data_IF_176694667860
#
_entry.id   IF_176694667860
#
_cell.length_a   1.000
_cell.length_b   1.000
_cell.length_c   1.000
_cell.angle_alpha   90.00
_cell.angle_beta   90.00
_cell.angle_gamma   90.00
#
_symmetry.space_group_name_H-M   'P 1'
#
loop_
_entity.id
_entity.type
_entity.pdbx_description
1 polymer ?
#
# COMPACT_ATOMS: atom_id res chain seq x y z
N UNK A 1 -9.90 24.00 6.32
CA UNK A 1 -10.76 24.99 6.39
C UNK A 1 -11.71 24.77 7.62
N UNK A 2 -12.58 25.40 8.03
CA UNK A 2 -13.18 25.58 8.80
C UNK A 2 -14.89 24.04 8.55
N UNK A 3 -14.91 24.27 6.96
CA UNK A 3 -15.62 23.27 6.35
C UNK A 3 -15.17 21.89 6.14
N UNK A 4 -13.69 21.94 6.50
CA UNK A 4 -12.96 20.27 6.62
C UNK A 4 -13.14 19.93 7.85
N UNK A 5 -13.27 20.72 8.89
CA UNK A 5 -13.35 20.10 10.07
C UNK A 5 -15.05 20.17 10.21
N UNK A 6 -16.18 20.67 9.77
CA UNK A 6 -17.36 20.15 9.63
C UNK A 6 -17.53 18.86 8.31
N UNK A 7 -16.84 18.75 7.76
CA UNK A 7 -16.92 17.83 6.79
C UNK A 7 -16.17 16.73 7.09
N UNK A 8 -15.64 16.23 7.85
CA UNK A 8 -14.26 15.54 8.44
C UNK A 8 -14.39 14.32 7.70
N UNK A 9 -15.36 13.29 7.57
CA UNK A 9 -15.79 12.05 6.56
C UNK A 9 -15.65 12.13 5.31
N UNK A 10 -15.39 13.53 4.79
CA UNK A 10 -15.34 13.91 3.23
C UNK A 10 -14.30 14.27 3.10
N UNK A 11 -13.69 14.89 4.07
CA UNK A 11 -12.28 15.16 3.92
C UNK A 11 -11.48 14.07 4.08
N UNK A 12 -11.36 13.05 4.84
CA UNK A 12 -11.25 11.85 5.06
C UNK A 12 -10.94 10.80 3.53
N UNK A 13 -11.92 10.71 2.77
CA UNK A 13 -12.66 10.23 1.50
C UNK A 13 -11.52 11.48 0.43
N UNK A 14 -11.15 12.38 0.54
CA UNK A 14 -10.82 13.17 -0.42
C UNK A 14 -9.21 13.06 -1.06
N UNK A 15 -8.39 12.17 -0.16
CA UNK A 15 -7.27 11.76 -0.14
C UNK A 15 -7.20 10.92 -1.31
N UNK A 16 -7.44 9.43 -1.47
CA UNK A 16 -7.43 8.79 -2.33
C UNK A 16 -8.27 8.86 -3.88
N UNK A 17 -9.95 10.20 -3.79
CA UNK A 17 -10.57 10.84 -4.70
C UNK A 17 -9.38 11.47 -5.38
N UNK A 18 -8.72 12.58 -4.54
CA UNK A 18 -8.44 13.11 -5.43
C UNK A 18 -6.83 12.32 -6.27
N UNK A 19 -6.24 12.04 -5.64
CA UNK A 19 -4.88 11.19 -6.05
C UNK A 19 -5.85 10.30 -7.63
N UNK A 20 -6.49 9.40 -7.18
CA UNK A 20 -7.43 8.46 -8.55
C UNK A 20 -8.15 9.91 -9.94
N UNK A 21 -8.41 10.93 -9.21
CA UNK A 21 -9.02 11.68 -10.37
C UNK A 21 -7.43 12.37 -11.11
N UNK A 22 -6.44 12.78 -10.56
CA UNK A 22 -5.56 13.08 -11.27
C UNK A 22 -4.85 12.06 -12.08
N UNK A 23 -4.46 10.84 -11.37
CA UNK A 23 -3.61 9.67 -12.21
C UNK A 23 -4.53 9.15 -13.23
N UNK A 24 -6.06 8.85 -12.99
CA UNK A 24 -6.98 8.49 -14.26
C UNK A 24 -6.50 8.89 -15.62
N UNK A 25 -6.29 10.48 -15.44
CA UNK A 25 -6.11 11.38 -16.80
C UNK A 25 -4.91 10.44 -17.63
N UNK A 26 -4.21 9.68 -16.69
CA UNK A 26 -3.18 8.82 -17.32
C UNK A 26 -3.58 7.63 -18.48
N UNK A 27 -4.73 7.27 -18.10
CA UNK A 27 -5.68 6.29 -18.07
C UNK A 27 -7.01 6.65 -19.29
N UNK A 28 -7.32 7.07 -20.49
CA UNK A 28 -8.46 8.15 -20.22
C UNK A 28 -9.61 7.08 -21.05
N UNK A 29 -9.31 5.83 -21.59
CA UNK A 29 -10.44 5.10 -21.84
C UNK A 29 -10.00 3.31 -20.81
N UNK A 30 -10.81 2.68 -21.16
CA UNK A 30 -10.98 1.14 -20.94
C UNK A 30 -10.80 1.71 -18.62
N UNK A 31 -10.87 -0.19 -18.74
CA UNK A 31 -10.81 -0.58 -17.17
C UNK A 31 -9.19 -0.11 -16.86
N UNK A 32 -9.01 0.51 -15.71
CA UNK A 32 -7.80 0.45 -14.89
C UNK A 32 -7.97 0.54 -13.49
N UNK A 33 -7.12 0.18 -12.97
CA UNK A 33 -7.20 -0.28 -11.16
C UNK A 33 -5.52 0.75 -10.98
N UNK A 34 -6.20 1.75 -9.47
CA UNK A 34 -4.66 2.14 -9.12
C UNK A 34 -4.47 1.69 -7.79
N UNK A 35 -3.63 1.01 -8.05
CA UNK A 35 -2.84 0.81 -6.51
C UNK A 35 -1.91 1.62 -5.63
N UNK A 36 -2.46 2.31 -4.92
CA UNK A 36 -1.88 2.44 -3.95
C UNK A 36 -1.60 2.56 -2.64
N UNK A 37 -0.22 2.28 -2.13
CA UNK A 37 0.62 1.61 -0.46
C UNK A 37 1.11 2.44 -0.13
N UNK A 38 0.72 2.65 0.67
CA UNK A 38 1.15 3.69 1.63
C UNK A 38 1.69 2.80 3.15
N UNK A 39 2.26 3.66 3.86
CA UNK A 39 2.65 2.83 5.25
C UNK A 39 2.02 2.16 6.10
N UNK A 40 0.81 2.37 6.15
CA UNK A 40 -0.55 2.10 6.47
C UNK A 40 -1.25 1.40 5.88
N UNK A 41 -1.82 2.29 5.26
CA UNK A 41 -2.97 1.55 4.78
C UNK A 41 -2.77 0.82 3.12
N UNK A 42 -3.52 0.34 1.86
CA UNK A 42 -3.28 0.05 0.61
C UNK A 42 -4.62 0.37 -0.10
N UNK A 43 -4.78 1.95 -1.03
CA UNK A 43 -5.88 1.73 -1.30
C UNK A 43 -6.08 1.22 -2.83
N UNK A 44 -7.03 0.03 -3.19
CA UNK A 44 -7.56 -0.02 -4.17
C UNK A 44 -8.70 0.58 -4.84
N UNK A 45 -8.21 1.29 -6.05
CA UNK A 45 -9.40 2.10 -6.61
C UNK A 45 -9.37 1.69 -8.17
N UNK A 46 -10.83 1.66 -8.89
CA UNK A 46 -11.40 0.81 -9.95
C UNK A 46 -11.27 2.70 -10.90
N UNK A 47 -11.05 2.23 -11.74
CA UNK A 47 -11.22 3.39 -12.87
C UNK A 47 -11.77 3.01 -14.01
N UNK A 48 -12.52 3.77 -14.63
CA UNK A 48 -13.33 3.29 -16.06
C UNK A 48 -13.20 4.78 -16.75
N UNK A 49 -12.34 4.55 -18.34
CA UNK A 49 -12.41 5.67 -18.74
C UNK A 49 -11.89 7.02 -18.35
N UNK A 50 -11.12 6.77 -17.24
CA UNK A 50 -10.03 7.82 -16.77
C UNK A 50 -10.46 8.13 -15.32
N UNK A 51 -12.11 7.69 -14.84
CA UNK A 51 -12.78 8.39 -13.67
C UNK A 51 -12.91 7.49 -12.89
N UNK A 52 -12.72 8.15 -11.22
CA UNK A 52 -12.40 6.84 -9.80
C UNK A 52 -14.07 6.56 -10.47
N UNK A 53 -14.23 5.09 -10.24
CA UNK A 53 -15.43 4.49 -10.05
C UNK A 53 -15.74 3.55 -9.32
N UNK A 54 -15.87 4.16 -7.93
CA UNK A 54 -15.60 2.96 -6.54
C UNK A 54 -17.06 2.32 -5.75
N UNK A 55 -17.14 1.29 -5.10
CA UNK A 55 -18.34 0.94 -4.63
C UNK A 55 -18.51 1.82 -3.12
N UNK A 56 -17.15 2.02 -2.67
CA UNK A 56 -17.60 2.37 -1.44
C UNK A 56 -17.17 4.21 -1.09
N UNK A 57 -18.27 5.05 -0.70
CA UNK A 57 -17.45 6.44 -0.44
C UNK A 57 -17.28 6.90 0.67
N UNK A 58 -16.92 5.64 1.80
CA UNK A 58 -16.77 6.25 3.32
C UNK A 58 -15.66 5.30 3.35
N UNK A 59 -15.26 5.24 4.25
CA UNK A 59 -14.23 4.05 4.62
C UNK A 59 -14.48 2.56 5.14
N UNK A 60 -15.38 3.25 5.49
CA UNK A 60 -16.79 1.76 5.77
C UNK A 60 -16.84 0.58 4.95
N UNK A 61 -17.42 1.48 3.67
CA UNK A 61 -17.97 1.11 3.06
C UNK A 61 -16.61 0.49 2.32
N UNK A 62 -15.56 1.14 2.04
CA UNK A 62 -14.52 0.68 1.19
C UNK A 62 -13.62 -0.68 1.78
N UNK A 63 -13.59 -0.53 2.87
CA UNK A 63 -13.62 -1.48 3.77
C UNK A 63 -14.11 -3.04 3.19
N UNK A 64 -15.70 -2.81 3.33
CA UNK A 64 -16.79 -3.58 3.07
C UNK A 64 -16.19 -4.07 1.28
N UNK A 65 -16.25 -2.84 0.89
CA UNK A 65 -16.32 -3.52 -1.31
C UNK A 65 -14.71 -4.15 -1.33
N UNK A 66 -13.19 -4.47 0.05
CA UNK A 66 -12.28 -4.62 -0.28
C UNK A 66 -11.15 -3.60 -1.16
N UNK A 67 -11.34 -1.94 -1.62
CA UNK A 67 -11.22 -0.86 -1.83
C UNK A 67 -10.15 0.01 -1.01
N UNK A 68 -10.02 -0.20 0.31
CA UNK A 68 -9.24 -0.17 1.44
C UNK A 68 -9.21 -1.15 2.02
N UNK A 69 -7.60 -1.62 2.37
CA UNK A 69 -7.10 -2.62 2.71
C UNK A 69 -6.25 -1.87 4.01
N UNK A 70 -6.10 -2.00 5.28
CA UNK A 70 -5.75 -1.35 6.55
C UNK A 70 -3.68 -2.71 6.79
N UNK A 71 -3.21 -2.25 5.49
CA UNK A 71 -2.22 -3.26 5.52
C UNK A 71 -1.02 -2.20 4.79
N UNK A 72 -0.28 -1.68 5.42
CA UNK A 72 1.01 -0.80 4.33
C UNK A 72 2.29 -1.96 4.26
N UNK A 73 3.45 -0.87 3.87
CA UNK A 73 4.43 -1.59 3.97
C UNK A 73 5.49 -1.10 5.09
N UNK A 74 4.87 -0.32 6.50
CA UNK A 74 5.25 -0.21 7.33
C UNK A 74 4.65 -0.27 8.82
N UNK A 75 3.52 0.09 8.69
CA UNK A 75 2.89 0.35 10.31
C UNK A 75 2.06 -0.66 10.63
N UNK A 76 1.94 -2.06 9.74
CA UNK A 76 1.13 -3.10 10.24
C UNK A 76 1.86 -4.22 10.50
N UNK A 77 1.14 -4.36 12.55
CA UNK A 77 1.57 -4.58 13.37
C UNK A 77 1.39 -6.13 12.72
N UNK A 78 2.79 -6.81 13.08
CA UNK A 78 2.60 -9.00 12.72
C UNK A 78 1.70 -9.54 13.03
N UNK A 79 1.03 -9.19 14.36
CA UNK A 79 0.22 -9.91 15.26
C UNK A 79 -1.08 -9.48 15.02
N UNK A 80 -1.51 -7.88 14.13
CA UNK A 80 -2.42 -8.53 13.06
C UNK A 80 -2.80 -8.63 11.77
N UNK A 81 -1.69 -9.67 11.15
CA UNK A 81 -1.46 -9.73 10.20
C UNK A 81 -1.73 -11.34 10.03
N UNK A 82 -1.06 -11.82 10.84
CA UNK A 82 -0.45 -13.07 10.77
C UNK A 82 -0.51 -14.19 11.90
N UNK A 83 -1.51 -15.28 12.53
CA UNK A 83 -1.48 -15.71 13.65
C UNK A 83 -0.05 -16.70 14.14
N UNK A 84 0.38 -17.40 12.99
CA UNK A 84 1.67 -18.20 13.23
C UNK A 84 2.49 -18.21 12.45
N UNK A 85 3.95 -18.48 12.33
CA UNK A 85 4.91 -18.68 11.39
C UNK A 85 5.84 -19.75 11.38
N UNK A 86 6.01 -20.32 10.52
CA UNK A 86 7.30 -21.25 10.07
C UNK A 86 8.67 -21.15 10.92
N UNK A 87 8.98 -22.33 12.03
CA UNK A 87 9.66 -21.86 12.53
C UNK A 87 10.70 -23.59 12.47
N UNK A 88 11.40 -24.29 11.88
CA UNK A 88 12.26 -25.31 11.96
C UNK A 88 11.26 -26.07 10.80
N UNK A 89 10.60 -27.81 11.79
CA UNK A 89 9.64 -28.49 11.11
C UNK A 89 8.56 -27.85 11.85
N UNK A 90 8.12 -27.13 12.95
CA UNK A 90 6.86 -26.73 13.29
C UNK A 90 6.28 -25.26 13.05
N UNK A 91 5.35 -25.20 13.38
CA UNK A 91 4.23 -23.90 13.28
C UNK A 91 4.54 -22.77 14.77
N UNK A 92 4.96 -21.74 14.50
CA UNK A 92 5.12 -21.07 15.98
C UNK A 92 4.05 -19.71 16.43
N UNK A 93 3.07 -19.61 16.84
CA UNK A 93 2.63 -18.67 17.05
C UNK A 93 2.80 -17.17 17.15
N UNK A 94 2.39 -16.04 16.76
CA UNK A 94 2.73 -14.80 16.82
C UNK A 94 2.34 -14.39 18.11
N UNK A 95 3.37 -13.64 18.83
CA UNK A 95 2.96 -13.06 20.14
C UNK A 95 1.65 -12.33 19.61
N UNK A 96 0.44 -11.58 20.77
CA UNK A 96 -0.41 -10.94 20.96
C UNK A 96 0.50 -9.64 20.79
N UNK A 97 1.37 -9.00 21.45
CA UNK A 97 2.27 -7.47 21.14
C UNK A 97 2.96 -6.95 20.29
N UNK A 98 2.96 -5.51 20.00
CA UNK A 98 3.85 -5.11 18.93
C UNK A 98 5.00 -5.24 19.27
N UNK A 99 5.67 -6.30 19.18
CA UNK A 99 7.23 -6.48 18.91
C UNK A 99 7.86 -6.14 17.68
N UNK A 100 6.85 -6.30 16.52
CA UNK A 100 7.52 -5.89 15.38
C UNK A 100 6.39 -5.78 14.08
N UNK A 101 6.90 -5.24 13.25
CA UNK A 101 5.57 -4.66 11.97
C UNK A 101 5.94 -5.23 10.81
N UNK A 102 5.42 -5.22 10.00
CA UNK A 102 5.86 -5.53 8.33
C UNK A 102 6.95 -5.07 7.90
N UNK A 103 7.12 -3.14 8.53
CA UNK A 103 8.54 -2.67 8.18
C UNK A 103 9.46 -3.59 8.55
N UNK A 104 9.76 -4.48 9.46
CA UNK A 104 11.11 -5.34 9.79
C UNK A 104 11.15 -6.38 8.95
N UNK A 105 10.31 -7.37 8.27
CA UNK A 105 10.10 -7.86 6.98
C UNK A 105 10.46 -7.13 6.39
N UNK A 106 10.09 -6.16 5.56
CA UNK A 106 11.02 -5.40 4.40
C UNK A 106 12.28 -4.97 4.36
N UNK A 107 12.67 -4.86 5.90
CA UNK A 107 13.89 -4.56 6.23
C UNK A 107 14.71 -6.26 5.77
N UNK A 108 14.16 -7.07 6.29
CA UNK A 108 14.92 -8.29 6.36
C UNK A 108 14.83 -8.95 5.18
N UNK A 109 13.79 -8.72 4.41
CA UNK A 109 13.97 -9.13 2.70
C UNK A 109 14.65 -7.99 1.75
N UNK A 110 15.70 -7.00 2.43
CA UNK A 110 16.21 -6.28 1.49
C UNK A 110 15.23 -5.21 0.56
N UNK A 111 13.69 -5.15 0.24
CA UNK A 111 13.08 -4.30 -0.14
C UNK A 111 13.01 -2.75 0.57
N UNK A 112 13.19 -2.75 1.70
CA UNK A 112 13.34 -1.14 2.13
C UNK A 112 14.91 -1.70 2.41
N UNK A 113 15.49 -0.60 2.35
CA UNK A 113 17.15 -0.47 2.93
C UNK A 113 16.94 0.34 3.92
N UNK A 114 18.09 -0.59 4.65
CA UNK A 114 18.63 0.38 6.32
C UNK A 114 18.87 1.37 6.26
N UNK A 115 18.45 2.09 7.64
CA UNK A 115 18.45 3.70 8.20
C UNK A 115 18.44 3.72 9.22
N UNK A 116 19.81 3.88 9.95
CA UNK A 116 20.19 3.52 11.57
C UNK A 116 19.41 4.94 12.04
N UNK A 117 19.59 5.95 11.40
CA UNK A 117 18.79 7.59 12.07
C UNK A 117 16.92 7.14 11.49
N UNK A 118 16.41 5.85 11.15
CA UNK A 118 14.87 5.91 11.26
C UNK A 118 14.52 4.92 13.04
N UNK A 119 14.32 5.50 13.77
CA UNK A 119 14.07 5.05 15.07
C UNK A 119 12.44 5.08 14.79
N UNK A 120 11.40 4.86 13.98
CA UNK A 120 10.31 4.95 14.21
C UNK A 120 9.70 3.36 13.87
N UNK A 121 10.35 2.70 14.72
CA UNK A 121 10.41 1.28 15.00
C UNK A 121 9.44 0.49 15.85
N UNK A 122 9.16 -0.46 16.28
CA UNK A 122 7.98 -1.17 17.16
C UNK A 122 8.83 -0.84 18.61
N UNK A 123 9.76 -0.91 19.04
CA UNK A 123 10.69 -0.86 20.11
C UNK A 123 11.97 0.42 20.01
N UNK A 124 11.42 1.65 19.03
CA UNK A 124 12.31 2.88 19.15
C UNK A 124 13.75 2.53 18.72
N UNK A 125 13.96 1.42 18.57
CA UNK A 125 15.46 0.81 18.07
C UNK A 125 15.72 1.07 16.51
N UNK A 126 16.85 1.74 15.94
CA UNK A 126 17.04 2.13 14.80
C UNK A 126 16.45 0.65 13.33
N UNK A 127 16.34 1.30 12.15
CA UNK A 127 15.86 0.55 11.25
C UNK A 127 17.06 -0.08 10.78
N UNK A 128 17.86 -0.87 11.36
CA UNK A 128 18.62 -1.89 10.27
C UNK A 128 18.10 -3.58 10.65
N UNK A 129 19.27 -4.35 9.61
CA UNK A 129 18.84 -6.01 9.59
C UNK A 129 18.70 -6.33 11.03
N UNK A 130 20.00 -5.66 11.41
CA UNK A 130 20.29 -6.76 13.42
C UNK A 130 19.00 -6.05 13.94
N UNK A 131 18.45 -4.97 13.96
CA UNK A 131 17.34 -4.39 14.99
C UNK A 131 16.10 -5.43 14.73
N UNK A 132 15.25 -5.27 12.95
CA UNK A 132 14.69 -5.83 12.75
C UNK A 132 14.92 -7.34 13.16
N UNK A 133 16.28 -8.14 13.16
CA UNK A 133 15.57 -9.56 13.43
C UNK A 133 15.49 -9.78 14.62
N UNK A 134 15.89 -9.39 15.86
CA UNK A 134 15.90 -8.68 17.55
C UNK A 134 14.24 -8.92 17.30
N UNK A 135 13.56 -7.67 16.52
CA UNK A 135 12.12 -7.19 16.70
C UNK A 135 11.74 -8.42 16.01
N UNK A 136 11.67 -9.48 15.32
CA UNK A 136 11.31 -10.68 14.53
C UNK A 136 11.52 -12.09 15.65
N UNK A 137 12.44 -12.03 16.06
CA UNK A 137 12.31 -13.01 17.12
C UNK A 137 11.75 -13.12 18.30
N UNK A 138 11.67 -11.69 18.90
CA UNK A 138 10.56 -11.35 19.87
C UNK A 138 9.53 -11.64 19.76
N UNK A 139 8.53 -11.09 18.15
CA UNK A 139 7.58 -11.36 17.44
C UNK A 139 7.00 -12.78 18.22
N UNK A 140 7.91 -14.33 18.28
CA UNK A 140 7.87 -15.18 18.47
C UNK A 140 8.03 -15.99 19.70
N UNK A 141 8.09 -14.70 20.71
CA UNK A 141 8.97 -15.19 21.87
C UNK A 141 9.97 -15.49 22.24
N UNK A 142 10.77 -15.65 21.37
CA UNK A 142 12.41 -16.11 21.51
C UNK A 142 13.14 -14.45 21.23
N UNK A 143 14.79 -14.68 21.45
CA UNK A 143 15.81 -13.89 21.08
C UNK A 143 16.72 -14.28 20.12
N UNK A 144 17.52 -13.68 19.65
CA UNK A 144 19.15 -13.70 18.89
C UNK A 144 19.70 -14.67 19.10
N UNK A 145 19.91 -15.77 20.24
CA UNK A 145 20.36 -16.64 21.07
C UNK A 145 19.99 -17.83 20.23
N UNK A 146 18.55 -17.63 20.29
CA UNK A 146 17.32 -19.01 19.62
C UNK A 146 17.22 -19.33 18.33
N UNK A 147 17.02 -17.84 17.68
CA UNK A 147 16.31 -17.60 16.20
C UNK A 147 17.74 -17.49 15.54
N UNK A 148 17.70 -18.13 14.40
CA UNK A 148 19.17 -17.57 13.72
C UNK A 148 18.49 -16.77 12.48
N UNK A 149 19.38 -15.59 11.84
CA UNK A 149 18.96 -14.94 10.58
C UNK A 149 18.21 -15.61 9.74
N UNK A 150 19.18 -16.75 9.21
CA UNK A 150 18.07 -17.64 8.23
C UNK A 150 16.70 -17.83 8.52
N UNK A 151 16.73 -18.48 9.72
CA UNK A 151 15.05 -18.37 10.03
C UNK A 151 14.01 -17.35 10.29
N UNK A 152 14.76 -16.17 10.78
CA UNK A 152 14.62 -15.04 10.75
C UNK A 152 13.94 -14.42 9.14
N UNK A 153 14.65 -14.86 8.11
CA UNK A 153 14.27 -14.98 6.70
C UNK A 153 13.51 -15.26 5.96
N UNK A 154 13.35 -16.89 6.49
CA UNK A 154 12.36 -17.63 6.02
C UNK A 154 11.13 -17.17 7.01
N UNK A 155 10.77 -16.70 8.13
CA UNK A 155 9.87 -16.36 8.52
C UNK A 155 9.39 -14.98 7.89
N UNK A 156 9.95 -13.76 7.53
CA UNK A 156 9.95 -12.92 6.58
C UNK A 156 9.10 -12.71 5.48
N UNK A 157 9.89 -13.99 4.51
CA UNK A 157 9.21 -14.47 3.50
C UNK A 157 8.03 -15.08 3.60
N UNK A 158 7.39 -15.79 4.31
CA UNK A 158 6.02 -16.42 4.35
C UNK A 158 5.38 -15.30 5.07
N UNK A 159 5.67 -14.17 6.05
CA UNK A 159 4.89 -12.74 6.18
C UNK A 159 4.46 -12.21 4.80
N UNK A 160 5.63 -12.15 4.31
CA UNK A 160 5.54 -11.37 3.24
C UNK A 160 4.27 -12.02 1.85
N UNK A 161 4.46 -13.33 1.75
CA UNK A 161 3.55 -14.12 0.74
C UNK A 161 2.20 -14.19 1.80
N UNK A 162 2.23 -14.11 2.71
CA UNK A 162 0.48 -13.94 3.32
C UNK A 162 -0.08 -12.51 3.11
N UNK A 163 1.10 -11.34 3.29
CA UNK A 163 0.32 -9.74 2.87
C UNK A 163 0.30 -10.04 1.41
N UNK A 164 1.08 -10.44 0.59
CA UNK A 164 0.80 -10.35 -0.96
C UNK A 164 -0.59 -10.70 -1.37
N UNK A 165 -0.88 -12.29 -1.03
CA UNK A 165 -1.75 -12.96 -0.78
C UNK A 165 -3.24 -12.27 -0.66
N UNK A 166 -3.21 -11.32 0.50
CA UNK A 166 -4.41 -10.54 0.94
C UNK A 166 -4.49 -9.56 0.05
N UNK A 167 -3.60 -8.87 -0.32
CA UNK A 167 -3.51 -7.69 -1.45
C UNK A 167 -3.91 -8.14 -2.78
N UNK A 168 -3.99 -9.46 -2.89
CA UNK A 168 -3.62 -9.96 -4.54
C UNK A 168 -5.61 -10.36 -4.59
N UNK A 169 -6.16 -11.03 -3.08
CA UNK A 169 -7.38 -11.22 -2.85
C UNK A 169 -8.16 -10.44 -3.34
N UNK A 170 -7.94 -8.64 -2.72
CA UNK A 170 -8.66 -7.69 -2.46
C UNK A 170 -8.64 -7.06 -4.00
N UNK A 171 -7.46 -7.19 -4.53
CA UNK A 171 -7.20 -6.72 -5.98
C UNK A 171 -8.05 -7.46 -7.21
N UNK A 172 -8.42 -8.74 -6.86
CA UNK A 172 -9.14 -9.67 -7.45
C UNK A 172 -10.53 -9.98 -7.56
N UNK A 173 -11.33 -8.71 -6.12
CA UNK A 173 -12.31 -8.70 -6.27
C UNK A 173 -12.88 -7.50 -6.38
N UNK A 174 -12.13 -7.04 -6.35
CA UNK A 174 -12.55 -5.23 -7.34
C UNK A 174 -12.19 -5.35 -8.88
N UNK A 175 -11.14 -5.79 -9.44
CA UNK A 175 -11.34 -6.28 -10.50
C UNK A 175 -12.13 -7.45 -11.35
N UNK A 176 -12.57 -8.20 -10.98
CA UNK A 176 -13.86 -8.41 -11.00
C UNK A 176 -15.21 -8.01 -11.71
N UNK A 177 -15.14 -6.44 -11.22
CA UNK A 177 -15.98 -5.89 -11.12
C UNK A 177 -15.72 -4.87 -12.39
N UNK A 178 -14.80 -4.95 -12.70
CA UNK A 178 -14.56 -3.74 -14.14
C UNK A 178 -14.33 -4.88 -15.30
N UNK A 179 -15.19 -3.61 -16.17
CA UNK A 179 -15.06 -4.12 -17.73
C UNK A 179 -13.87 -4.62 -17.96
N UNK A 180 -13.99 -6.03 -18.52
CA UNK A 180 -13.15 -6.87 -19.36
C UNK A 180 -12.46 -6.20 -20.55
N UNK A 181 -11.27 -5.99 -20.73
CA UNK A 181 -9.74 -6.41 -20.01
C UNK A 181 -10.02 -5.07 -19.41
N UNK A 182 -9.05 -5.30 -17.83
CA UNK A 182 -8.33 -4.27 -17.24
C UNK A 182 -7.17 -4.09 -17.78
N UNK A 183 -6.84 -3.33 -18.76
CA UNK A 183 -5.07 -2.98 -19.51
C UNK A 183 -3.99 -2.29 -19.03
N UNK A 184 -4.76 -1.46 -17.71
CA UNK A 184 -3.94 -0.54 -17.24
C UNK A 184 -3.89 -0.89 -15.27
N UNK A 185 -2.84 -0.73 -14.59
CA UNK A 185 -2.50 -0.49 -13.75
C UNK A 185 -1.62 0.96 -13.03
N UNK A 186 -2.14 1.63 -12.28
CA UNK A 186 -1.41 2.73 -11.62
C UNK A 186 -0.98 2.73 -10.59
N UNK A 187 0.50 2.28 -10.17
CA UNK A 187 1.15 2.42 -8.56
C UNK A 187 1.56 3.37 -8.23
N UNK A 188 0.98 3.96 -6.57
CA UNK A 188 1.41 4.09 -6.28
C UNK A 188 2.09 4.19 -4.73
N UNK A 189 2.48 5.53 -4.06
CA UNK A 189 3.36 4.76 -2.75
C UNK A 189 4.46 4.89 -2.25
N UNK A 190 4.99 4.55 -0.87
CA UNK A 190 5.83 4.24 -0.19
C UNK A 190 6.00 2.60 -0.49
N UNK A 191 4.96 2.21 -0.78
CA UNK A 191 4.61 0.35 -1.66
C UNK A 191 4.48 -0.20 -2.73
N UNK A 192 4.84 1.34 -3.68
CA UNK A 192 5.35 0.57 -4.77
C UNK A 192 5.56 -0.82 -5.19
N UNK A 193 6.74 -0.96 -5.05
CA UNK A 193 7.23 -2.27 -5.11
C UNK A 193 6.39 -3.39 -4.86
N UNK A 194 5.64 -3.56 -3.52
CA UNK A 194 4.66 -4.34 -3.59
C UNK A 194 3.58 -3.99 -4.47
N UNK A 195 2.91 -2.65 -5.04
CA UNK A 195 1.84 -3.00 -5.92
C UNK A 195 2.29 -3.52 -6.82
N UNK A 196 3.32 -3.50 -7.42
CA UNK A 196 4.22 -4.43 -8.95
C UNK A 196 3.61 -5.69 -8.36
N UNK A 197 4.12 -6.28 -7.44
CA UNK A 197 3.80 -7.27 -7.09
C UNK A 197 2.28 -8.11 -7.37
N UNK A 198 1.73 -7.03 -6.36
CA UNK A 198 0.36 -7.19 -6.50
C UNK A 198 -0.29 -7.61 -7.59
N UNK A 199 -0.16 -6.30 -8.97
CA UNK A 199 -0.40 -6.16 -10.18
C UNK A 199 -0.06 -7.67 -11.02
N UNK A 200 1.30 -8.11 -10.88
CA UNK A 200 1.93 -9.38 -11.34
C UNK A 200 1.42 -10.61 -10.95
N UNK A 201 0.81 -10.95 -9.39
CA UNK A 201 0.42 -12.00 -9.06
C UNK A 201 -1.43 -12.10 -8.59
N UNK A 202 -1.85 -10.76 -9.11
CA UNK A 202 -3.36 -10.84 -9.49
C UNK A 202 -3.46 -11.20 -11.37
N UNK A 203 -4.25 -12.17 -11.50
CA UNK A 203 -5.06 -12.96 -12.95
C UNK A 203 -5.51 -12.00 -13.57
N UNK A 204 -6.34 -11.02 -13.34
CA UNK A 204 -6.94 -10.16 -14.18
C UNK A 204 -6.17 -8.78 -14.26
N UNK A 205 -4.96 -8.90 -13.64
CA UNK A 205 -4.05 -7.67 -13.79
C UNK A 205 -2.69 -7.94 -14.75
N UNK A 206 -2.37 -9.50 -14.75
CA UNK A 206 -0.96 -10.19 -15.11
C UNK A 206 -0.48 -9.24 -16.07
N UNK A 207 -1.37 -9.02 -17.06
CA UNK A 207 -1.30 -8.32 -18.82
C UNK A 207 -1.44 -6.85 -18.80
N UNK A 208 -1.57 -6.41 -17.97
CA UNK A 208 -1.99 -4.90 -17.63
C UNK A 208 -0.80 -4.13 -17.74
N UNK A 209 -0.46 -3.25 -18.76
CA UNK A 209 0.53 -2.13 -18.09
C UNK A 209 0.80 -1.40 -17.51
N UNK A 210 1.89 -1.39 -16.77
CA UNK A 210 2.03 -0.96 -15.27
C UNK A 210 2.52 0.63 -15.51
N UNK A 211 1.81 1.60 -15.06
CA UNK A 211 2.26 2.97 -15.03
C UNK A 211 2.80 3.43 -13.56
N UNK A 212 4.07 3.57 -13.25
CA UNK A 212 4.52 3.82 -12.04
C UNK A 212 5.21 5.34 -11.56
N UNK A 213 3.79 5.59 -10.76
CA UNK A 213 4.28 7.32 -10.08
C UNK A 213 5.50 7.24 -9.82
N UNK A 214 5.90 6.64 -8.95
CA UNK A 214 7.65 7.13 -8.50
C UNK A 214 8.36 7.14 -9.64
N UNK A 215 8.42 6.52 -10.81
CA UNK A 215 9.21 6.70 -11.96
C UNK A 215 8.36 7.86 -12.53
N UNK A 216 7.47 8.32 -13.07
CA UNK A 216 7.29 9.28 -13.70
C UNK A 216 7.52 10.99 -12.63
N UNK A 217 7.06 10.72 -11.21
CA UNK A 217 7.10 12.11 -10.93
C UNK A 217 7.94 11.69 -9.54
N UNK A 218 8.70 10.52 -9.38
CA UNK A 218 9.97 10.48 -8.48
C UNK A 218 9.29 9.91 -6.76
N UNK A 219 10.64 9.29 -6.37
CA UNK A 219 9.99 8.93 -5.35
C UNK A 219 9.37 9.55 -4.02
N UNK A 220 9.66 11.18 -3.61
CA UNK A 220 9.18 11.64 -2.54
C UNK A 220 7.64 12.24 -3.30
N UNK A 221 7.35 12.37 -4.64
CA UNK A 221 6.10 12.91 -4.88
C UNK A 221 5.35 11.73 -5.01
N UNK A 222 5.51 10.48 -5.21
CA UNK A 222 4.72 9.32 -5.03
C UNK A 222 4.39 9.01 -3.30
N UNK A 223 5.03 9.14 -2.65
CA UNK A 223 5.23 9.33 -0.90
C UNK A 223 4.15 9.85 -0.60
N UNK A 224 3.99 11.11 -1.36
CA UNK A 224 2.96 12.15 -1.19
C UNK A 224 2.07 12.63 -2.06
N UNK A 225 1.86 11.54 -2.83
CA UNK A 225 1.05 11.18 -3.94
C UNK A 225 -0.35 12.03 -4.17
N UNK A 226 -1.11 11.97 -3.09
CA UNK A 226 -2.06 12.68 -2.44
C UNK A 226 -1.96 14.39 -2.44
N UNK A 227 -1.15 14.68 -1.49
CA UNK A 227 -0.76 16.29 -1.60
C UNK A 227 -0.46 16.52 -2.66
N UNK A 228 0.29 15.94 -3.83
CA UNK A 228 0.66 16.51 -5.18
C UNK A 228 -0.40 16.74 -5.83
N UNK A 229 -0.99 15.29 -5.91
CA UNK A 229 -2.29 15.44 -6.67
C UNK A 229 -3.46 16.69 -6.13
N UNK A 230 -3.54 16.87 -5.05
CA UNK A 230 -4.62 18.01 -4.47
C UNK A 230 -4.01 19.16 -5.28
N UNK A 231 -2.64 19.74 -4.96
CA UNK A 231 -2.15 20.72 -5.68
C UNK A 231 -2.24 21.19 -7.07
N UNK A 232 -2.25 19.57 -7.74
CA UNK A 232 -1.93 19.45 -9.28
C UNK A 232 -3.48 20.57 -9.65
N UNK A 233 -4.47 19.77 -9.41
CA UNK A 233 -6.28 19.83 -9.28
C UNK A 233 -6.27 21.29 -8.82
N UNK A 234 -5.74 22.07 -7.76
CA UNK A 234 -6.29 23.01 -7.43
C UNK A 234 -5.53 24.37 -8.51
N UNK A 235 -4.43 23.98 -8.88
CA UNK A 235 -3.83 24.87 -9.78
C UNK A 235 -4.39 24.96 -11.44
N UNK A 236 -4.93 23.61 -11.62
CA UNK A 236 -5.68 23.82 -12.86
C UNK A 236 -7.07 24.38 -12.98
N UNK A 237 -7.57 24.45 -11.54
CA UNK A 237 -8.99 25.28 -11.08
C UNK A 237 -8.48 26.94 -11.44
N UNK A 238 -7.72 27.33 -11.03
CA UNK A 238 -7.18 28.62 -10.83
C UNK A 238 -6.61 29.26 -12.35
N UNK A 239 -6.47 28.06 -13.17
CA UNK A 239 -6.20 28.72 -14.53
C UNK A 239 -8.02 29.43 -15.48
N UNK A 240 -7.42 30.12 -16.06
CA UNK A 240 -8.64 31.19 -16.38
C UNK A 240 -9.24 30.33 -18.04
N UNK A 241 -10.27 30.32 -17.74
CA UNK A 241 -11.05 29.34 -19.10
C UNK A 241 -10.41 30.87 -19.87
N UNK A 242 -9.51 30.21 -21.23
CA UNK A 242 -9.40 31.20 -22.49
C UNK A 242 -10.44 30.64 -23.02
N UNK A 243 -11.49 31.65 -22.82
CA UNK A 243 -12.61 31.23 -24.34
C UNK A 243 -12.51 32.05 -25.16
N UNK A 244 -12.91 30.48 -26.05
CA UNK A 244 -13.35 31.08 -27.56
C UNK A 244 -13.46 32.46 -27.89
N UNK A 245 -13.39 33.28 -28.24
CA UNK A 245 -14.09 34.24 -29.35
C UNK A 245 -14.53 34.08 -29.55
N UNK A 246 -15.98 34.55 -30.31
CA UNK A 246 -16.55 34.34 -31.13
C UNK A 246 -16.44 34.60 -33.18
#
# INVERSE_FOLDING_TARGET
TQEARDESTLTAAANWHALATFVGRLTPRGSAMLIDIGSTTTDLIPLVDGLPNPTGRTDIERLQSSELVYCGVRRTPLCALIDCVPLGNASCAVAAELFATIFDVYLTLGDIPENSADCFTANGRPATLAAAHDRLARAIGGDVSEITPAETHRIAEHIAEKQLRRLCAAAEAIASRLPDPCDNVLISGSGAFLARRVAANTSRLQNATITSLPELFGPRVSDAACAFAVAKLAAERELPFFGVSR
#
